data_IF_635316986318
#
_entry.id   IF_635316986318
#
_cell.length_a   1.000
_cell.length_b   1.000
_cell.length_c   1.000
_cell.angle_alpha   90.00
_cell.angle_beta   90.00
_cell.angle_gamma   90.00
#
_symmetry.space_group_name_H-M   'P 1'
#
loop_
_entity.id
_entity.type
_entity.pdbx_description
1 polymer ?
#
# COMPACT_ATOMS: atom_id res chain seq x y z
N UNK A 1 35.53 -15.77 -54.32
CA UNK A 1 34.37 -15.58 -53.39
C UNK A 1 34.22 -15.26 -52.21
N UNK A 2 35.03 -14.14 -51.48
CA UNK A 2 34.22 -14.05 -49.64
C UNK A 2 33.02 -14.47 -49.05
N UNK A 3 32.79 -15.12 -48.12
CA UNK A 3 31.89 -15.16 -47.61
C UNK A 3 31.87 -14.46 -46.04
N UNK A 4 31.50 -13.35 -46.43
CA UNK A 4 31.59 -12.44 -44.99
C UNK A 4 30.57 -12.13 -44.52
N UNK A 5 29.37 -13.50 -43.83
CA UNK A 5 28.38 -13.18 -43.59
C UNK A 5 27.74 -13.84 -42.04
N UNK A 6 29.05 -14.22 -41.49
CA UNK A 6 29.12 -15.44 -40.14
C UNK A 6 28.86 -14.12 -38.88
N UNK A 7 29.64 -13.12 -38.65
CA UNK A 7 30.36 -12.23 -37.60
C UNK A 7 28.57 -11.06 -36.71
N UNK A 8 27.78 -11.50 -37.27
CA UNK A 8 26.97 -9.99 -37.43
C UNK A 8 25.67 -10.49 -36.29
N UNK A 9 25.55 -11.79 -36.48
CA UNK A 9 24.58 -12.73 -35.67
C UNK A 9 24.80 -12.77 -34.48
N UNK A 10 26.68 -13.23 -33.92
CA UNK A 10 26.76 -13.41 -32.75
C UNK A 10 26.60 -12.26 -31.77
N UNK A 11 26.87 -10.77 -31.96
CA UNK A 11 26.64 -10.22 -31.02
C UNK A 11 25.41 -9.46 -30.00
N UNK A 12 24.57 -9.30 -30.93
CA UNK A 12 23.45 -9.44 -30.96
C UNK A 12 22.72 -10.28 -30.19
N UNK A 13 23.21 -11.64 -30.13
CA UNK A 13 22.81 -12.68 -29.03
C UNK A 13 23.44 -12.28 -27.33
N UNK A 14 24.99 -11.87 -27.58
CA UNK A 14 25.57 -11.29 -26.40
C UNK A 14 24.57 -9.87 -25.87
N UNK A 15 24.43 -8.92 -26.25
CA UNK A 15 23.67 -8.19 -25.79
C UNK A 15 22.29 -8.21 -25.49
N UNK A 16 21.58 -9.23 -25.59
CA UNK A 16 20.15 -9.58 -25.46
C UNK A 16 20.08 -10.46 -24.08
N UNK A 17 21.18 -10.70 -23.60
CA UNK A 17 21.33 -11.61 -22.60
C UNK A 17 21.97 -10.89 -21.23
N UNK A 18 22.82 -10.09 -21.60
CA UNK A 18 23.28 -8.40 -20.65
C UNK A 18 22.47 -7.98 -20.08
N UNK A 19 21.19 -7.45 -20.89
CA UNK A 19 19.84 -7.06 -20.64
C UNK A 19 19.06 -7.36 -19.66
N UNK A 20 18.69 -9.22 -20.32
CA UNK A 20 18.43 -9.71 -19.36
C UNK A 20 18.54 -10.01 -18.45
N UNK A 21 19.92 -10.04 -17.98
CA UNK A 21 20.46 -10.42 -15.83
C UNK A 21 20.50 -8.64 -15.84
N UNK A 22 20.33 -7.51 -16.33
CA UNK A 22 20.24 -6.18 -15.62
C UNK A 22 18.95 -6.28 -14.82
N UNK A 23 18.13 -6.68 -15.64
CA UNK A 23 16.42 -7.12 -15.28
C UNK A 23 16.09 -7.74 -13.76
N UNK A 24 16.71 -8.76 -13.86
CA UNK A 24 16.53 -9.49 -12.59
C UNK A 24 17.66 -9.24 -11.60
N UNK A 25 18.52 -8.23 -11.62
CA UNK A 25 19.25 -7.44 -10.10
C UNK A 25 19.07 -6.41 -9.92
N UNK A 26 17.91 -5.85 -10.66
CA UNK A 26 17.30 -4.49 -10.42
C UNK A 26 16.67 -4.49 -8.84
N UNK A 27 17.29 -4.01 -7.58
CA UNK A 27 16.16 -4.21 -6.25
C UNK A 27 14.86 -3.58 -6.30
N UNK A 28 14.15 -4.92 -5.87
CA UNK A 28 13.06 -4.74 -5.51
C UNK A 28 12.89 -4.05 -4.79
N UNK A 29 12.58 -2.70 -5.19
CA UNK A 29 11.98 -1.66 -3.36
C UNK A 29 11.02 -2.44 -3.02
N UNK A 30 11.33 -2.46 -1.67
CA UNK A 30 10.10 -3.17 -0.67
C UNK A 30 8.68 -2.47 -1.15
N UNK A 31 8.11 -3.59 -1.15
CA UNK A 31 6.67 -3.09 -1.56
C UNK A 31 6.21 -2.93 0.49
N UNK A 32 6.51 -1.28 0.97
CA UNK A 32 6.12 -1.04 2.06
C UNK A 32 4.82 -1.51 2.23
N UNK A 33 4.25 -2.87 2.99
CA UNK A 33 2.97 -3.48 3.21
C UNK A 33 2.04 -3.43 4.50
N UNK A 34 1.83 -2.12 4.37
CA UNK A 34 1.06 -1.37 5.62
C UNK A 34 -0.53 -2.16 5.86
N UNK A 35 -0.15 -3.51 6.44
CA UNK A 35 -1.35 -4.51 6.47
C UNK A 35 -2.07 -4.16 7.68
N UNK A 36 -2.77 -3.17 8.13
CA UNK A 36 -3.89 -3.01 8.86
C UNK A 36 -4.18 -1.84 9.10
N UNK A 37 -4.70 -1.39 9.99
CA UNK A 37 -5.39 -0.07 11.19
C UNK A 37 -4.20 -0.06 12.16
N UNK A 38 -3.57 -1.28 12.73
CA UNK A 38 -2.81 -1.53 13.29
C UNK A 38 -1.21 -0.46 13.72
N UNK A 39 -1.16 -0.07 12.21
CA UNK A 39 0.27 1.00 12.11
C UNK A 39 -0.18 2.26 12.22
N UNK A 40 -1.69 2.41 12.53
CA UNK A 40 -2.73 3.91 13.07
C UNK A 40 -2.67 4.39 13.91
N UNK A 41 -2.16 5.27 14.63
CA UNK A 41 -3.21 5.89 15.64
C UNK A 41 -4.49 5.68 16.06
N UNK A 42 -5.04 4.23 15.95
CA UNK A 42 -6.39 4.17 16.06
C UNK A 42 -6.88 4.96 17.63
N UNK A 43 -6.38 5.47 18.30
CA UNK A 43 -6.85 6.34 19.58
C UNK A 43 -7.55 7.62 18.78
N UNK A 44 -7.32 7.86 18.11
CA UNK A 44 -7.26 9.22 17.85
C UNK A 44 -7.69 9.26 15.55
N UNK A 45 -8.98 9.63 15.61
CA UNK A 45 -9.63 9.95 14.43
C UNK A 45 -9.33 11.58 13.72
N UNK A 46 -8.91 12.07 12.73
CA UNK A 46 -8.76 13.12 12.64
C UNK A 46 -9.70 14.00 10.69
N UNK A 47 -10.53 14.55 10.70
CA UNK A 47 -10.89 14.69 9.61
C UNK A 47 -9.75 15.73 8.60
N UNK A 48 -10.19 15.48 7.20
CA UNK A 48 -9.06 15.85 6.31
C UNK A 48 -10.05 16.27 5.15
N UNK A 49 -9.79 17.35 4.66
CA UNK A 49 -10.09 17.62 3.22
C UNK A 49 -8.91 18.66 2.64
N UNK A 50 -9.13 18.36 1.21
CA UNK A 50 -8.12 18.76 0.08
C UNK A 50 -8.28 18.47 -1.13
N UNK A 51 -7.56 18.45 -2.13
CA UNK A 51 -7.23 17.90 -3.43
C UNK A 51 -6.18 16.84 -3.68
N UNK A 52 -6.68 15.86 -4.69
CA UNK A 52 -6.18 14.92 -4.66
C UNK A 52 -5.35 14.87 -5.90
N UNK A 53 -3.80 13.96 -5.80
CA UNK A 53 -2.48 13.68 -6.91
C UNK A 53 -1.95 12.51 -6.42
N UNK A 54 -1.21 12.39 -7.62
CA UNK A 54 -0.11 11.17 -7.25
C UNK A 54 -1.14 9.85 -7.24
N UNK A 55 -2.12 9.80 -8.20
CA UNK A 55 -2.84 8.42 -7.77
C UNK A 55 -1.92 6.90 -8.28
N UNK A 56 -2.57 6.27 -7.19
CA UNK A 56 -1.61 5.02 -8.20
C UNK A 56 -2.57 3.95 -7.10
N UNK A 57 -3.72 3.29 -8.86
CA UNK A 57 -4.85 2.65 -8.42
C UNK A 57 -4.23 1.34 -8.58
N UNK A 58 -4.79 0.23 -7.52
CA UNK A 58 -4.62 -1.41 -8.20
C UNK A 58 -4.21 -1.93 -6.32
N UNK A 59 -3.85 -3.03 -6.58
CA UNK A 59 -3.77 -3.36 -5.84
C UNK A 59 -2.49 -4.11 -4.97
N UNK A 60 -2.15 -4.34 -3.52
CA UNK A 60 -3.03 -4.74 -2.93
C UNK A 60 -4.10 -3.73 -1.96
N UNK A 61 -3.43 -2.15 -2.29
CA UNK A 61 -3.61 -0.98 -1.44
C UNK A 61 -3.78 -0.15 -2.71
N UNK A 62 -4.97 0.99 -3.06
CA UNK A 62 -4.84 1.78 -3.96
C UNK A 62 -3.81 3.46 -2.60
N UNK A 63 -3.46 4.51 -3.30
CA UNK A 63 -3.21 5.23 -2.61
C UNK A 63 -3.10 6.61 -3.49
N UNK A 64 -3.29 8.13 -2.89
CA UNK A 64 -2.91 9.30 -3.55
C UNK A 64 -2.76 9.98 -2.61
N UNK A 65 -1.82 11.44 -3.14
CA UNK A 65 -1.37 12.32 -2.17
C UNK A 65 -2.86 13.49 -1.95
N UNK A 66 -2.99 14.00 -0.81
CA UNK A 66 -4.12 14.95 -0.67
C UNK A 66 -3.74 15.93 0.11
N UNK A 67 -3.05 17.16 -0.91
CA UNK A 67 -2.86 18.67 -0.28
C UNK A 67 -4.37 19.26 0.06
N UNK A 68 -3.33 19.38 1.69
CA UNK A 68 -4.76 20.02 2.61
C UNK A 68 -5.61 21.32 2.26
N UNK A 69 -6.45 21.47 2.10
CA UNK A 69 -7.38 23.02 2.41
C UNK A 69 -6.85 23.97 3.69
N UNK A 70 -6.16 25.20 3.57
CA UNK A 70 -6.35 25.82 5.04
C UNK A 70 -7.38 26.50 5.62
N UNK A 71 -8.75 26.42 4.93
CA UNK A 71 -9.65 26.72 5.24
C UNK A 71 -10.59 26.03 5.49
N UNK A 72 -10.48 24.62 6.06
CA UNK A 72 -10.49 23.42 6.59
C UNK A 72 -12.08 24.11 8.12
N UNK A 73 -12.80 23.30 8.47
CA UNK A 73 -13.48 23.35 9.65
C UNK A 73 -12.86 23.22 10.79
N UNK A 74 -13.32 23.35 11.77
CA UNK A 74 -12.90 22.78 13.15
C UNK A 74 -12.87 21.60 13.37
N UNK A 75 -14.07 21.20 12.95
CA UNK A 75 -14.22 19.57 13.11
C UNK A 75 -14.63 18.76 12.14
N UNK A 76 -15.51 17.76 11.77
CA UNK A 76 -15.89 16.95 10.84
C UNK A 76 -17.64 17.82 10.64
N UNK A 77 -17.47 17.76 9.21
CA UNK A 77 -18.88 19.04 8.74
C UNK A 77 -20.05 17.66 8.75
N UNK A 78 -20.87 17.97 8.22
CA UNK A 78 -22.13 17.46 8.55
C UNK A 78 -22.31 16.75 7.52
N UNK A 79 -21.68 14.95 6.98
CA UNK A 79 -21.85 14.29 6.31
C UNK A 79 -22.31 13.18 5.90
N UNK A 80 -23.08 12.37 4.76
CA UNK A 80 -23.65 11.23 4.81
C UNK A 80 -22.73 9.95 5.11
N UNK A 81 -22.94 9.47 6.41
CA UNK A 81 -22.17 7.95 6.30
C UNK A 81 -23.23 6.90 6.02
N UNK A 82 -21.91 6.14 5.50
CA UNK A 82 -22.59 4.56 5.36
C UNK A 82 -23.37 3.68 6.00
N UNK A 83 -24.45 3.22 5.77
CA UNK A 83 -25.40 2.04 6.68
C UNK A 83 -24.65 1.29 8.11
N UNK A 84 -23.40 1.08 7.61
CA UNK A 84 -22.70 0.30 8.32
C UNK A 84 -22.13 0.90 9.61
N UNK A 85 -22.14 2.59 9.40
CA UNK A 85 -21.27 3.31 10.29
C UNK A 85 -22.22 4.95 11.18
N UNK A 86 -23.63 3.75 10.99
CA UNK A 86 -24.50 5.02 11.87
C UNK A 86 -24.79 4.59 12.50
N UNK A 87 -24.21 3.43 13.31
CA UNK A 87 -24.38 3.13 14.73
C UNK A 87 -23.42 4.32 15.74
N UNK A 88 -24.76 4.30 16.49
CA UNK A 88 -24.02 6.13 17.26
C UNK A 88 -22.61 5.75 17.84
N UNK A 89 -22.21 4.49 18.39
CA UNK A 89 -20.68 4.30 19.12
C UNK A 89 -19.98 4.69 17.23
N UNK A 90 -19.67 4.45 16.20
CA UNK A 90 -19.13 4.40 15.52
C UNK A 90 -19.52 6.05 14.71
N UNK A 91 -20.26 6.32 14.05
CA UNK A 91 -21.25 7.58 13.74
C UNK A 91 -20.32 8.64 14.83
N UNK A 92 -20.81 8.95 15.95
CA UNK A 92 -19.78 10.06 17.54
C UNK A 92 -19.02 9.88 17.19
N UNK A 93 -17.79 9.47 17.24
CA UNK A 93 -16.40 9.66 16.98
C UNK A 93 -16.05 9.99 15.32
N UNK A 94 -16.85 9.58 14.65
CA UNK A 94 -16.00 10.18 13.32
C UNK A 94 -17.08 11.99 13.38
N UNK A 95 -18.26 11.61 13.12
CA UNK A 95 -18.56 13.28 13.28
C UNK A 95 -17.89 14.49 14.58
N UNK A 96 -17.66 14.16 15.46
CA UNK A 96 -16.62 14.42 16.30
C UNK A 96 -15.34 15.48 16.21
N UNK A 97 -15.10 14.23 15.09
CA UNK A 97 -13.59 14.29 14.99
C UNK A 97 -12.73 15.97 14.62
N UNK A 98 -11.85 15.97 14.75
CA UNK A 98 -11.08 17.42 14.82
C UNK A 98 -10.41 17.73 13.65
N UNK A 99 -10.74 18.56 12.89
CA UNK A 99 -9.55 18.84 11.94
C UNK A 99 -7.87 18.55 12.34
N UNK A 100 -7.52 17.83 11.26
CA UNK A 100 -5.87 17.55 11.19
C UNK A 100 -5.18 18.96 11.39
N UNK A 101 -4.50 18.64 12.49
CA UNK A 101 -3.65 19.97 13.04
C UNK A 101 -1.89 19.44 13.24
N UNK A 102 -1.81 18.46 12.69
CA UNK A 102 -0.51 18.45 12.63
C UNK A 102 0.40 19.47 11.45
N UNK A 103 1.46 18.59 11.08
CA UNK A 103 2.58 19.82 10.59
C UNK A 103 2.51 19.60 8.67
N UNK A 104 1.86 18.90 8.33
CA UNK A 104 2.08 18.51 6.60
C UNK A 104 0.65 19.40 6.52
N UNK A 105 1.29 19.78 4.89
CA UNK A 105 0.38 20.25 4.03
C UNK A 105 -0.62 19.34 3.24
N UNK A 106 0.40 17.97 3.37
CA UNK A 106 -0.57 17.13 2.48
C UNK A 106 -0.22 15.51 2.89
N UNK A 107 -0.65 14.75 2.57
CA UNK A 107 -0.70 13.51 3.49
C UNK A 107 -1.00 12.51 2.18
N UNK A 108 -0.23 11.47 2.05
CA UNK A 108 -0.13 10.14 1.52
C UNK A 108 -1.55 9.65 2.13
N UNK A 109 -2.63 9.53 1.28
CA UNK A 109 -4.10 8.74 1.90
C UNK A 109 -3.74 7.05 1.81
N UNK A 110 -4.25 6.44 2.15
CA UNK A 110 -4.43 5.05 1.79
C UNK A 110 -5.57 4.17 2.00
N UNK A 111 -5.71 3.79 0.97
CA UNK A 111 -7.33 3.11 0.84
C UNK A 111 -7.56 1.75 0.31
N UNK A 112 -8.91 1.25 1.03
CA UNK A 112 -8.92 -0.19 0.63
C UNK A 112 -8.77 -0.47 -1.30
N UNK A 113 -8.56 -1.58 -2.00
CA UNK A 113 -8.89 -2.07 -3.02
C UNK A 113 -9.42 -1.73 -3.99
N UNK A 114 -9.44 -1.37 -5.66
CA UNK A 114 -10.46 -1.45 -5.83
C UNK A 114 -11.41 -1.93 -6.32
N UNK A 115 -11.43 -3.44 -6.00
CA UNK A 115 -12.68 -4.39 -5.79
C UNK A 115 -13.40 -4.23 -4.31
N UNK A 116 -12.67 -3.41 -3.26
CA UNK A 116 -13.68 -3.09 -2.41
C UNK A 116 -14.27 -2.00 -2.15
N UNK A 117 -13.48 -0.71 -2.84
CA UNK A 117 -13.86 0.43 -3.26
C UNK A 117 -14.79 0.71 -3.89
N UNK A 118 -14.79 -0.32 -5.25
CA UNK A 118 -15.60 -0.30 -6.10
C UNK A 118 -17.62 -0.42 -5.88
N UNK A 119 -16.75 -1.08 -4.34
CA UNK A 119 -18.68 -1.88 -3.69
C UNK A 119 -19.31 -0.56 -3.26
N UNK A 120 -18.46 0.19 -2.92
CA UNK A 120 -19.40 1.67 -2.31
C UNK A 120 -19.18 2.89 -3.64
N UNK A 121 -19.01 2.88 -5.10
CA UNK A 121 -19.05 3.68 -5.89
C UNK A 121 -17.83 3.90 -6.64
N UNK A 122 -16.92 4.06 -5.66
CA UNK A 122 -15.42 4.39 -6.71
C UNK A 122 -15.20 3.21 -7.16
N UNK A 123 -15.25 3.20 -8.89
CA UNK A 123 -15.04 2.31 -9.56
C UNK A 123 -14.30 2.77 -10.69
N UNK A 124 -13.51 3.94 -10.07
CA UNK A 124 -12.30 4.47 -11.66
C UNK A 124 -11.38 4.72 -10.10
N UNK A 125 -9.93 5.28 -10.85
CA UNK A 125 -9.16 6.48 -10.07
C UNK A 125 -9.33 7.45 -9.94
N UNK A 126 -9.24 7.93 -8.79
CA UNK A 126 -9.81 9.21 -8.39
C UNK A 126 -8.89 10.54 -9.58
N UNK A 127 -9.67 11.56 -9.56
CA UNK A 127 -8.93 12.26 -10.79
C UNK A 127 -7.79 14.04 -9.82
N UNK A 128 -6.79 13.68 -10.97
CA UNK A 128 -6.12 14.70 -10.57
C UNK A 128 -6.90 15.95 -10.31
N UNK A 129 -6.38 17.01 -8.67
CA UNK A 129 -7.26 18.40 -8.53
C UNK A 129 -9.18 17.96 -7.82
N UNK A 130 -9.25 16.21 -7.59
CA UNK A 130 -10.80 15.88 -7.23
C UNK A 130 -10.58 16.36 -5.93
N UNK A 131 -11.52 16.82 -5.51
CA UNK A 131 -12.35 17.42 -3.79
C UNK A 131 -12.30 15.57 -3.45
N UNK A 132 -11.74 16.06 -2.10
CA UNK A 132 -11.72 14.50 -1.03
C UNK A 132 -11.61 15.36 0.25
N UNK A 133 -12.85 14.66 0.89
CA UNK A 133 -12.62 14.99 2.63
C UNK A 133 -12.68 13.24 3.35
N UNK A 134 -12.31 13.45 4.52
CA UNK A 134 -11.83 11.51 4.99
C UNK A 134 -12.18 12.12 6.56
N UNK A 135 -12.76 10.94 7.38
CA UNK A 135 -12.16 11.01 8.48
C UNK A 135 -11.59 9.74 8.69
N UNK A 136 -10.30 9.69 9.42
CA UNK A 136 -9.33 8.50 9.61
C UNK A 136 -8.21 8.66 10.50
N UNK A 137 -7.51 7.76 10.36
CA UNK A 137 -5.95 7.82 11.53
C UNK A 137 -5.10 7.96 10.76
N UNK A 138 -4.32 8.82 11.50
CA UNK A 138 -2.43 9.11 10.87
C UNK A 138 -1.98 7.80 11.31
N UNK A 139 -0.65 8.20 10.61
CA UNK A 139 0.06 6.84 10.90
C UNK A 139 1.45 7.21 11.89
N UNK A 140 1.17 5.87 12.45
CA UNK A 140 2.41 5.50 14.21
C UNK A 140 3.74 5.94 13.50
N UNK A 141 4.35 5.45 12.56
CA UNK A 141 5.83 5.28 12.21
C UNK A 141 5.76 6.53 10.99
N UNK A 142 5.08 7.06 10.53
CA UNK A 142 4.70 8.07 9.32
C UNK A 142 3.73 9.25 9.47
N UNK A 143 3.23 10.10 9.88
CA UNK A 143 2.91 10.97 10.41
C UNK A 143 2.40 12.26 9.26
N UNK A 144 2.68 11.73 7.83
CA UNK A 144 2.28 11.74 6.49
C UNK A 144 1.28 11.25 5.88
N UNK A 145 1.23 9.92 6.73
CA UNK A 145 0.41 8.57 6.28
C UNK A 145 -1.09 8.68 6.91
N UNK A 146 -2.30 8.61 6.17
CA UNK A 146 -3.48 8.50 6.62
C UNK A 146 -4.29 7.56 5.89
N UNK A 147 -5.08 6.97 6.69
CA UNK A 147 -6.01 5.67 7.03
C UNK A 147 -7.27 6.08 6.99
N UNK A 148 -8.26 6.71 6.16
CA UNK A 148 -10.19 6.84 6.06
C UNK A 148 -10.47 5.18 6.91
N UNK A 149 -11.22 5.53 7.48
CA UNK A 149 -12.44 4.82 8.06
C UNK A 149 -13.17 5.09 6.88
N UNK A 150 -13.39 6.23 7.06
CA UNK A 150 -14.68 6.64 5.74
C UNK A 150 -14.23 8.05 4.78
N UNK A 151 -14.45 8.03 3.99
CA UNK A 151 -14.18 9.31 2.70
C UNK A 151 -15.11 9.82 1.83
N UNK A 152 -14.94 10.70 1.69
CA UNK A 152 -16.27 11.39 0.57
C UNK A 152 -15.68 12.15 -0.60
N UNK A 153 -15.99 11.42 -1.79
CA UNK A 153 -15.72 12.14 -2.88
C UNK A 153 -16.70 13.15 -4.27
N UNK A 154 -16.53 13.86 -4.78
CA UNK A 154 -16.72 14.17 -6.27
C UNK A 154 -18.09 14.76 -5.24
N UNK A 155 -19.83 14.47 -5.28
CA UNK A 155 -20.69 15.45 -4.90
C UNK A 155 -21.34 14.70 -3.63
N UNK A 156 -19.99 14.15 -2.73
CA UNK A 156 -20.21 13.76 -1.07
C UNK A 156 -20.56 12.46 -0.94
N UNK A 157 -20.42 11.63 -2.12
CA UNK A 157 -20.40 10.17 -1.97
C UNK A 157 -19.98 9.43 -1.13
N UNK A 158 -20.27 8.40 -0.10
CA UNK A 158 -19.61 8.06 1.02
C UNK A 158 -19.10 6.89 0.53
N UNK A 159 -17.80 6.44 1.00
CA UNK A 159 -16.87 5.33 0.78
C UNK A 159 -16.32 4.85 2.00
N UNK A 160 -16.75 3.23 2.33
CA UNK A 160 -16.61 2.83 3.41
C UNK A 160 -15.15 2.18 3.20
N UNK A 161 -14.58 2.44 4.28
CA UNK A 161 -13.11 1.55 4.27
C UNK A 161 -12.78 0.92 4.88
N UNK A 162 -13.91 0.50 6.30
CA UNK A 162 -13.55 -0.31 7.18
C UNK A 162 -14.16 -2.05 6.83
N UNK A 163 -13.81 -3.07 7.61
CA UNK A 163 -13.96 -4.53 7.37
C UNK A 163 -15.40 -4.57 7.79
N UNK A 164 -16.30 -4.67 7.86
CA UNK A 164 -17.65 -4.76 8.62
C UNK A 164 -18.15 -3.40 8.64
N UNK A 165 -18.91 -3.15 10.41
CA UNK A 165 -19.95 -2.37 10.25
C UNK A 165 -19.31 -1.82 11.67
N UNK A 166 -17.95 -1.31 12.40
CA UNK A 166 -17.45 -1.12 13.44
C UNK A 166 -16.47 -0.51 12.76
N UNK A 167 -15.89 0.48 13.84
CA UNK A 167 -14.49 0.96 13.83
C UNK A 167 -13.26 0.08 14.03
N UNK A 168 -12.33 0.32 13.81
CA UNK A 168 -11.25 -0.72 14.47
C UNK A 168 -10.73 -0.96 15.69
N UNK A 169 -10.76 0.42 15.96
CA UNK A 169 -10.98 0.47 17.50
C UNK A 169 -11.54 1.54 18.11
N UNK A 170 -12.13 1.78 19.46
CA UNK A 170 -12.67 2.75 19.79
C UNK A 170 -11.54 4.26 20.06
N UNK A 171 -12.13 5.36 19.72
CA UNK A 171 -11.33 6.50 19.96
C UNK A 171 -11.86 7.03 21.43
N UNK A 172 -10.29 7.97 21.82
CA UNK A 172 -10.52 8.27 22.59
C UNK A 172 -11.62 9.89 22.78
N UNK A 173 -12.05 10.17 23.76
CA UNK A 173 -13.14 11.42 23.76
C UNK A 173 -12.39 12.58 23.21
N UNK A 174 -13.10 13.54 22.07
CA UNK A 174 -12.46 15.04 21.91
C UNK A 174 -12.66 15.61 22.92
N UNK A 175 -11.26 17.00 23.64
CA UNK A 175 -10.57 16.81 23.05
C UNK A 175 -9.59 15.65 23.38
N UNK A 176 -9.13 15.03 22.67
CA UNK A 176 -7.59 14.29 22.49
C UNK A 176 -6.88 14.85 24.04
N UNK A 177 -6.98 13.48 25.06
CA UNK A 177 -5.96 13.83 26.18
C UNK A 177 -4.62 14.21 25.64
N UNK A 178 -4.04 15.09 26.18
CA UNK A 178 -2.46 15.38 25.64
C UNK A 178 -1.71 14.02 26.57
N UNK A 179 -1.23 13.27 25.22
CA UNK A 179 -0.57 11.82 25.60
C UNK A 179 0.99 12.75 27.11
N UNK A 180 1.02 11.72 28.27
CA UNK A 180 2.26 11.95 28.98
C UNK A 180 3.38 11.54 28.24
N UNK A 181 4.19 12.88 27.65
CA UNK A 181 5.22 12.70 26.92
C UNK A 181 6.24 11.74 27.62
N UNK A 182 6.69 10.71 27.67
CA UNK A 182 7.65 10.05 28.16
C UNK A 182 7.76 9.49 29.58
N UNK A 183 6.51 8.29 29.33
CA UNK A 183 7.11 7.37 30.46
C UNK A 183 6.12 6.05 30.51
N UNK A 184 6.42 5.23 29.13
CA UNK A 184 6.34 3.88 28.87
C UNK A 184 7.58 3.69 28.14
N UNK A 185 8.68 3.28 29.32
CA UNK A 185 9.74 2.47 28.97
C UNK A 185 9.42 1.02 28.53
N UNK A 186 10.11 0.77 27.43
CA UNK A 186 11.03 0.14 27.20
C UNK A 186 11.13 -1.30 27.88
N UNK A 187 10.01 -1.78 27.95
CA UNK A 187 10.21 -3.55 28.70
C UNK A 187 9.04 -4.09 28.41
N UNK A 188 8.88 -4.58 27.86
CA UNK A 188 8.12 -6.20 27.46
C UNK A 188 8.60 -6.87 26.10
N UNK A 189 9.92 -7.39 26.66
CA UNK A 189 10.57 -8.79 25.78
C UNK A 189 9.92 -10.07 26.87
N UNK A 190 9.23 -10.94 26.29
CA UNK A 190 9.13 -12.16 27.18
C UNK A 190 7.60 -12.39 27.73
N UNK A 191 7.06 -13.04 26.86
CA UNK A 191 6.59 -14.53 27.05
C UNK A 191 4.85 -14.93 26.04
N UNK A 192 4.96 -15.37 24.72
CA UNK A 192 4.25 -16.44 24.74
C UNK A 192 4.63 -17.70 23.19
N UNK A 193 5.81 -18.50 23.58
CA UNK A 193 5.14 -19.79 23.26
C UNK A 193 3.99 -20.16 22.80
N UNK A 194 4.84 -20.71 21.36
CA UNK A 194 4.91 -21.22 20.03
C UNK A 194 3.25 -22.12 20.22
N UNK A 195 3.46 -21.95 18.69
CA UNK A 195 2.83 -23.37 18.18
C UNK A 195 3.57 -23.71 16.90
N UNK A 196 4.56 -24.02 16.73
CA UNK A 196 5.01 -24.55 15.02
C UNK A 196 4.40 -25.69 14.47
N UNK A 197 3.80 -25.21 13.68
CA UNK A 197 3.24 -26.10 12.59
C UNK A 197 3.73 -26.15 11.32
N UNK A 198 4.90 -26.80 11.08
CA UNK A 198 5.54 -27.23 10.55
C UNK A 198 5.35 -26.84 8.81
N UNK A 199 6.73 -26.66 8.16
CA UNK A 199 7.28 -27.13 6.87
C UNK A 199 6.84 -26.80 5.17
N UNK A 200 7.50 -25.48 4.75
CA UNK A 200 8.21 -25.41 3.96
C UNK A 200 9.16 -24.39 3.82
N UNK A 201 11.00 -25.01 4.13
CA UNK A 201 12.04 -24.54 4.07
C UNK A 201 12.36 -23.40 3.18
N UNK A 202 12.87 -22.34 3.17
CA UNK A 202 13.27 -21.42 1.88
C UNK A 202 14.05 -22.19 1.29
N UNK A 203 14.76 -23.11 1.84
CA UNK A 203 15.59 -23.76 0.58
C UNK A 203 14.72 -24.39 -0.41
N UNK A 204 13.41 -25.09 -0.39
CA UNK A 204 12.80 -25.73 -1.84
C UNK A 204 12.17 -25.18 -2.92
N UNK A 205 12.33 -23.97 -2.74
CA UNK A 205 11.24 -22.58 -3.78
C UNK A 205 12.99 -22.10 -3.92
N UNK A 206 14.15 -21.80 -3.44
CA UNK A 206 15.34 -21.05 -4.40
C UNK A 206 16.19 -22.72 -5.37
N UNK A 207 15.76 -23.67 -4.33
CA UNK A 207 15.88 -25.04 -5.12
C UNK A 207 15.73 -25.42 -6.84
N UNK A 208 14.47 -25.08 -6.95
CA UNK A 208 13.59 -24.99 -8.12
C UNK A 208 14.19 -23.69 -9.03
N UNK A 209 14.04 -23.11 -8.73
CA UNK A 209 14.69 -21.64 -9.56
C UNK A 209 16.14 -21.90 -9.86
N UNK A 210 16.90 -22.13 -9.13
CA UNK A 210 18.27 -22.60 -10.04
C UNK A 210 18.29 -23.78 -10.71
N UNK A 211 17.63 -25.16 -10.55
CA UNK A 211 17.61 -26.13 -11.34
C UNK A 211 16.97 -25.59 -12.94
N UNK A 212 15.75 -25.15 -12.74
CA UNK A 212 16.07 -24.65 -14.09
C UNK A 212 16.70 -23.72 -15.13
N UNK A 213 17.56 -22.66 -14.30
CA UNK A 213 18.46 -21.93 -15.02
C UNK A 213 20.26 -23.16 -15.30
N UNK A 214 20.42 -23.87 -14.91
CA UNK A 214 21.33 -24.55 -14.81
C UNK A 214 20.86 -25.79 -16.14
N UNK A 215 19.58 -26.07 -16.37
CA UNK A 215 18.62 -27.14 -17.35
C UNK A 215 18.98 -25.93 -18.87
N UNK A 216 18.76 -24.82 -18.57
CA UNK A 216 18.79 -24.28 -19.83
C UNK A 216 20.48 -23.79 -20.50
N UNK A 217 20.78 -23.58 -19.65
CA UNK A 217 22.33 -23.23 -19.93
C UNK A 217 23.31 -24.34 -20.38
N UNK A 218 23.17 -25.99 -19.96
CA UNK A 218 23.39 -27.19 -20.39
C UNK A 218 22.92 -27.73 -21.51
N UNK A 219 21.33 -27.71 -22.16
CA UNK A 219 20.80 -27.68 -23.10
C UNK A 219 21.21 -26.76 -24.37
N UNK A 220 21.44 -25.20 -23.96
CA UNK A 220 21.74 -24.23 -24.63
C UNK A 220 23.04 -24.90 -25.78
N UNK A 221 23.87 -25.44 -24.51
CA UNK A 221 25.40 -25.83 -25.18
C UNK A 221 25.51 -26.80 -25.86
N UNK A 222 24.99 -28.01 -25.36
CA UNK A 222 24.77 -28.90 -26.22
C UNK A 222 23.85 -28.63 -27.43
N UNK A 223 23.16 -28.17 -27.52
CA UNK A 223 22.31 -27.71 -28.92
C UNK A 223 23.44 -27.12 -29.67
N UNK A 224 23.83 -26.15 -29.67
CA UNK A 224 25.27 -25.48 -30.15
C UNK A 224 25.86 -26.11 -30.49
N UNK A 225 26.60 -27.72 -29.91
CA UNK A 225 27.35 -28.19 -30.22
C UNK A 225 27.06 -29.58 -31.07
N UNK A 226 25.86 -29.62 -31.46
CA UNK A 226 25.12 -30.77 -31.75
C UNK A 226 25.19 -30.62 -33.24
N UNK A 227 24.80 -29.08 -33.33
CA UNK A 227 24.74 -28.17 -34.68
C UNK A 227 26.03 -28.13 -35.64
N UNK A 228 26.70 -27.92 -34.75
CA UNK A 228 28.68 -27.66 -35.34
C UNK A 228 28.99 -28.72 -35.84
N UNK A 229 28.51 -30.17 -35.52
CA UNK A 229 29.19 -31.45 -35.96
C UNK A 229 27.87 -31.89 -37.22
N UNK A 230 27.54 -31.08 -37.76
CA UNK A 230 26.39 -31.34 -38.66
C UNK A 230 26.22 -30.43 -40.36
N UNK A 231 27.50 -29.65 -40.03
CA UNK A 231 27.56 -28.89 -41.23
C UNK A 231 29.22 -28.83 -41.45
#
# INVERSE_FOLDING_TARGET
>A
MRSTTRTRVGRLAAASLAVAVTLIVAPATPAQAHHGFDDFDTDRLYYISGTVSEVRWGDPHSFFNLTLQSDRPADTPELALPEQLQAPEDSGPINDAPSYSGSHDELEVVIAPPAYTGRWGLDRPLADGERVEAVGYIGRSHDDEFRPVVFWYGNGQPVNQVLGSELPARPLPVPYPDSDASTADRNQDATAAGENSDGTSPILVWGTAGIVLLLGVVGGTLYLRSRSRRA
#
